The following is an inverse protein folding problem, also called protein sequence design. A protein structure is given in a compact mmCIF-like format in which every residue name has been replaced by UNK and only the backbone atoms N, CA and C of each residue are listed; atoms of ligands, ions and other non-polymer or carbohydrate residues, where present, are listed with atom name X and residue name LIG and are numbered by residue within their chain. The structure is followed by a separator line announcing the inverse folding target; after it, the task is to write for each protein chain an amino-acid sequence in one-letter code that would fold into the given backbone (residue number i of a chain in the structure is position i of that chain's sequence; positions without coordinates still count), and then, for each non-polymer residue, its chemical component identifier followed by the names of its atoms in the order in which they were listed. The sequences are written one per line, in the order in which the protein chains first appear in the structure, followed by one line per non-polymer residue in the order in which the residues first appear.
data_IF_828016305250
#
_entry.id   IF_828016305250
#
_cell.length_a   1.000
_cell.length_b   1.000
_cell.length_c   1.000
_cell.angle_alpha   90.00
_cell.angle_beta   90.00
_cell.angle_gamma   90.00
#
_symmetry.space_group_name_H-M   'P 1'
#
loop_
_entity.id
_entity.type
_entity.pdbx_description
1 polymer ?
#
# COMPACT_ATOMS: atom_id res chain seq x y z
N UNK A 1 3.44 -5.94 -4.34
CA UNK A 1 3.32 -6.03 -6.22
C UNK A 1 3.31 -7.54 -6.74
N UNK A 2 2.88 -7.83 -7.72
CA UNK A 2 1.97 -7.03 -8.61
C UNK A 2 0.75 -6.36 -8.15
N UNK A 3 0.15 -6.78 -7.28
CA UNK A 3 -0.75 -6.37 -6.27
C UNK A 3 -0.74 -5.90 -4.23
N UNK A 4 -1.74 -4.87 -3.81
CA UNK A 4 -1.66 -4.99 -3.07
C UNK A 4 -2.76 -5.90 -1.96
N UNK A 5 -2.86 -6.09 -0.73
CA UNK A 5 -3.64 -7.04 0.30
C UNK A 5 -4.02 -8.23 -0.69
N UNK A 6 -5.38 -8.58 -0.29
CA UNK A 6 -5.28 -9.99 -0.58
C UNK A 6 -6.02 -10.21 -2.33
N UNK A 7 -6.45 -11.52 -2.73
CA UNK A 7 -6.70 -12.04 -3.96
C UNK A 7 -7.84 -13.30 -3.22
N UNK A 8 -8.86 -13.02 -3.19
CA UNK A 8 -9.98 -14.11 -2.78
C UNK A 8 -9.22 -15.77 -3.69
N UNK A 9 -9.11 -16.58 -2.97
CA UNK A 9 -9.08 -17.83 -3.35
C UNK A 9 -7.77 -18.25 -4.25
N UNK A 10 -6.74 -16.76 -4.39
CA UNK A 10 -6.00 -16.82 -5.35
C UNK A 10 -6.22 -16.69 -6.91
N UNK A 11 -7.72 -16.93 -7.00
CA UNK A 11 -8.52 -17.04 -8.10
C UNK A 11 -8.90 -15.53 -8.81
N UNK A 12 -8.28 -15.56 -10.12
CA UNK A 12 -8.91 -14.29 -11.07
C UNK A 12 -9.38 -14.66 -12.18
N UNK A 13 -10.13 -13.70 -12.90
CA UNK A 13 -10.12 -13.80 -14.69
C UNK A 13 -9.60 -13.06 -15.57
N UNK A 14 -8.30 -13.32 -16.56
CA UNK A 14 -7.89 -12.09 -17.32
C UNK A 14 -8.36 -12.46 -18.66
N UNK A 15 -9.37 -11.81 -19.38
CA UNK A 15 -9.66 -11.67 -20.66
C UNK A 15 -10.26 -12.88 -20.68
N UNK A 16 -11.28 -13.63 -20.07
CA UNK A 16 -11.95 -15.36 -19.74
C UNK A 16 -10.56 -16.36 -19.74
N UNK A 17 -9.54 -16.07 -19.56
CA UNK A 17 -8.75 -17.27 -18.93
C UNK A 17 -8.61 -17.10 -17.46
N UNK A 18 -8.79 -18.18 -16.86
CA UNK A 18 -8.74 -18.09 -15.56
C UNK A 18 -7.23 -18.27 -15.11
N UNK A 19 -6.48 -17.47 -13.77
CA UNK A 19 -4.92 -17.94 -13.35
C UNK A 19 -5.56 -18.16 -11.62
N UNK A 20 -4.81 -18.63 -11.55
CA UNK A 20 -4.49 -19.41 -9.74
C UNK A 20 -2.94 -18.82 -9.15
N UNK A 21 -3.32 -18.27 -8.46
CA UNK A 21 -2.11 -17.63 -7.58
C UNK A 21 -1.60 -18.42 -6.29
N UNK A 22 -0.46 -18.99 -5.79
CA UNK A 22 -0.75 -19.18 -4.68
C UNK A 22 -1.05 -18.69 -3.21
N UNK A 23 -1.49 -19.38 -2.70
CA UNK A 23 -2.26 -19.60 -1.05
C UNK A 23 -1.00 -18.71 -0.39
N UNK A 24 -0.60 -17.38 0.01
CA UNK A 24 0.17 -17.20 0.94
C UNK A 24 -0.41 -16.98 2.55
N UNK A 25 -1.89 -16.81 2.70
CA UNK A 25 -2.51 -16.42 3.86
C UNK A 25 -3.69 -18.19 3.74
N UNK A 26 -3.47 -19.63 3.83
CA UNK A 26 -3.92 -20.71 3.72
C UNK A 26 -5.16 -20.94 4.46
N UNK A 27 -4.81 -20.17 5.72
CA UNK A 27 -6.24 -19.97 6.50
C UNK A 27 -7.42 -19.22 6.11
N UNK A 28 -6.52 -18.01 5.42
CA UNK A 28 -8.08 -17.47 5.18
C UNK A 28 -8.11 -17.43 3.40
N UNK A 29 -7.60 -18.60 2.85
CA UNK A 29 -7.68 -19.10 1.30
C UNK A 29 -7.27 -17.72 0.33
N UNK A 30 -6.58 -16.62 0.90
CA UNK A 30 -5.88 -15.61 -0.29
C UNK A 30 -4.56 -16.08 -0.21
N UNK A 31 -4.50 -15.24 -1.63
CA UNK A 31 -2.86 -14.72 -1.83
C UNK A 31 -2.90 -13.10 -1.62
N UNK A 32 -2.04 -13.24 -0.65
CA UNK A 32 -1.54 -11.83 -0.51
C UNK A 32 -0.37 -11.30 -0.36
N UNK A 33 -0.65 -9.91 -0.89
CA UNK A 33 0.77 -8.93 -0.93
C UNK A 33 1.59 -8.99 -2.00
N UNK A 34 1.19 -10.28 -3.45
CA UNK A 34 2.02 -9.89 -4.69
C UNK A 34 3.20 -10.86 -4.39
N UNK A 35 4.08 -11.10 -5.37
CA UNK A 35 4.78 -11.99 -5.47
C UNK A 35 6.62 -12.11 -5.64
N UNK A 36 6.94 -10.85 -5.33
CA UNK A 36 8.14 -10.08 -5.27
C UNK A 36 8.33 -9.44 -3.52
N UNK A 37 7.39 -9.83 -2.01
CA UNK A 37 7.82 -9.30 -1.21
C UNK A 37 9.20 -10.36 -0.75
N UNK A 38 9.53 -11.46 -1.32
CA UNK A 38 10.37 -12.16 -0.22
C UNK A 38 11.21 -12.51 -1.39
N UNK A 39 11.12 -11.83 -2.74
CA UNK A 39 12.32 -12.01 -3.64
C UNK A 39 13.95 -11.00 -2.88
N UNK A 40 15.00 -10.96 -3.65
CA UNK A 40 16.11 -10.03 -3.44
C UNK A 40 16.00 -9.37 -4.29
N UNK A 41 16.24 -8.21 -3.70
CA UNK A 41 16.14 -7.25 -4.71
C UNK A 41 17.57 -6.67 -4.42
N UNK A 42 17.81 -6.09 -5.67
CA UNK A 42 20.12 -5.62 -6.44
C UNK A 42 19.60 -4.95 -6.59
N UNK A 43 20.23 -3.51 -6.18
CA UNK A 43 21.00 -2.34 -7.29
C UNK A 43 20.87 -2.45 -8.97
N UNK A 44 20.22 -1.65 -9.32
CA UNK A 44 19.84 -1.50 -10.80
C UNK A 44 21.53 -1.35 -11.37
N UNK A 45 21.89 -2.28 -12.55
CA UNK A 45 23.20 -2.01 -12.65
C UNK A 45 23.62 -0.60 -13.10
N UNK A 46 22.75 0.01 -14.59
CA UNK A 46 22.57 1.02 -15.38
C UNK A 46 22.22 2.63 -13.98
N UNK A 47 21.81 1.82 -13.06
CA UNK A 47 21.35 3.22 -12.11
C UNK A 47 22.33 3.53 -11.19
N UNK A 48 23.40 4.26 -11.42
CA UNK A 48 24.47 4.77 -10.18
C UNK A 48 23.99 5.14 -8.88
N UNK A 49 24.41 4.22 -8.00
CA UNK A 49 23.78 5.13 -6.45
C UNK A 49 24.15 6.62 -6.13
N UNK A 50 23.51 7.59 -5.55
CA UNK A 50 23.95 8.57 -5.13
C UNK A 50 24.11 8.30 -3.97
N UNK A 51 24.85 9.66 -3.16
CA UNK A 51 24.97 10.15 -1.94
C UNK A 51 23.61 9.53 -0.82
N UNK A 52 22.60 10.30 -1.58
CA UNK A 52 21.20 10.53 -0.67
C UNK A 52 20.17 9.55 -1.09
N UNK A 53 20.47 8.29 -2.20
CA UNK A 53 19.59 8.04 -2.96
C UNK A 53 20.16 6.53 -3.46
N UNK A 54 19.12 5.64 -3.54
CA UNK A 54 19.35 4.17 -3.92
C UNK A 54 18.03 3.35 -4.72
N UNK A 55 18.64 2.57 -5.76
CA UNK A 55 17.64 2.20 -6.67
C UNK A 55 18.17 0.50 -6.80
N UNK A 56 16.77 -0.13 -6.24
CA UNK A 56 16.70 -1.73 -6.31
C UNK A 56 15.69 -1.87 -7.14
N UNK A 57 15.84 -3.01 -7.95
CA UNK A 57 15.17 -3.52 -8.76
C UNK A 57 15.35 -5.23 -8.65
N UNK A 58 14.37 -5.42 -9.25
CA UNK A 58 14.10 -6.88 -9.32
C UNK A 58 13.10 -7.27 -10.81
N UNK A 59 13.39 -8.37 -11.44
CA UNK A 59 12.98 -8.97 -12.47
C UNK A 59 11.65 -9.81 -11.96
N UNK A 60 10.25 -9.78 -11.96
CA UNK A 60 9.15 -10.36 -12.04
C UNK A 60 8.91 -11.41 -12.84
N UNK A 61 9.10 -12.94 -13.21
CA UNK A 61 9.28 -13.56 -14.23
C UNK A 61 7.61 -13.93 -14.25
N UNK A 62 7.41 -14.53 -15.91
CA UNK A 62 5.93 -14.71 -15.56
C UNK A 62 5.85 -15.97 -15.19
N UNK A 63 5.23 -16.66 -14.35
CA UNK A 63 4.70 -17.80 -13.40
C UNK A 63 3.40 -18.33 -13.30
N UNK A 64 2.69 -19.30 -13.12
CA UNK A 64 1.56 -19.35 -12.65
C UNK A 64 0.56 -18.47 -11.83
N UNK A 65 -0.46 -18.18 -12.71
CA UNK A 65 -1.35 -17.36 -11.91
C UNK A 65 -1.17 -16.10 -12.35
N UNK A 66 0.00 -15.63 -13.19
CA UNK A 66 0.57 -14.34 -13.14
C UNK A 66 1.61 -14.60 -14.37
N UNK A 67 0.88 -14.39 -15.83
CA UNK A 67 2.11 -15.02 -17.00
C UNK A 67 2.45 -13.97 -17.81
N UNK A 68 2.83 -12.62 -17.04
CA UNK A 68 3.62 -11.69 -17.37
C UNK A 68 4.88 -11.41 -17.01
N UNK A 69 5.77 -11.28 -17.37
CA UNK A 69 7.48 -11.02 -17.21
C UNK A 69 7.24 -9.03 -16.78
N UNK A 70 7.93 -8.89 -15.68
CA UNK A 70 7.80 -7.32 -15.44
C UNK A 70 9.21 -6.83 -14.58
N UNK A 71 9.98 -5.52 -15.30
CA UNK A 71 11.19 -5.17 -14.22
C UNK A 71 10.43 -4.28 -13.47
N UNK A 72 10.75 -4.35 -12.11
CA UNK A 72 10.25 -3.77 -10.97
C UNK A 72 11.28 -2.97 -10.21
N UNK A 73 10.95 -1.77 -10.52
CA UNK A 73 12.06 -0.62 -9.26
C UNK A 73 11.47 0.07 -8.45
N UNK A 74 12.32 0.05 -7.02
CA UNK A 74 12.11 0.97 -5.79
C UNK A 74 13.19 2.21 -5.95
N UNK A 75 12.81 3.06 -5.82
CA UNK A 75 13.70 4.42 -5.56
C UNK A 75 13.71 4.80 -4.42
N UNK A 76 14.76 4.57 -3.12
CA UNK A 76 14.71 5.38 -2.18
C UNK A 76 15.68 6.80 -1.93
N UNK A 77 15.30 7.66 -1.77
CA UNK A 77 15.88 9.31 -1.86
C UNK A 77 15.47 10.08 -0.97
N UNK A 78 16.42 10.12 -0.09
CA UNK A 78 16.20 11.37 1.30
C UNK A 78 16.71 12.61 0.58
N UNK A 79 16.18 13.60 1.47
CA UNK A 79 16.05 14.73 1.67
C UNK A 79 16.02 15.55 3.00
N UNK A 80 17.11 16.96 3.01
CA UNK A 80 17.47 17.34 4.62
C UNK A 80 15.60 17.74 4.63
N UNK A 81 15.03 18.77 3.85
CA UNK A 81 14.15 19.29 4.03
C UNK A 81 12.65 18.64 3.96
N UNK A 82 12.65 17.50 2.76
CA UNK A 82 11.46 16.46 2.49
C UNK A 82 11.39 14.95 3.17
N UNK A 83 12.34 14.79 3.89
CA UNK A 83 12.72 13.56 3.96
C UNK A 83 12.49 12.30 3.26
N UNK A 84 12.16 11.09 3.57
CA UNK A 84 12.37 9.86 2.41
C UNK A 84 11.29 9.80 1.60
N UNK A 85 11.57 9.93 0.45
CA UNK A 85 10.85 9.95 -0.80
C UNK A 85 11.16 8.46 -1.88
N UNK A 86 9.87 7.45 -2.39
CA UNK A 86 9.82 6.20 -2.17
C UNK A 86 9.02 6.38 -3.66
N UNK A 87 10.01 6.17 -4.76
CA UNK A 87 9.10 5.94 -6.21
C UNK A 87 9.56 4.36 -6.87
N UNK A 88 8.03 3.73 -6.55
CA UNK A 88 7.85 2.50 -7.51
C UNK A 88 7.66 2.63 -8.78
N UNK A 89 8.43 1.53 -9.68
CA UNK A 89 7.78 1.57 -10.78
C UNK A 89 7.53 0.03 -11.53
N UNK A 90 6.95 0.09 -12.25
CA UNK A 90 6.85 -1.25 -13.08
C UNK A 90 7.18 -1.48 -14.57
N UNK A 91 7.68 -1.90 -15.14
CA UNK A 91 8.13 -1.88 -16.30
C UNK A 91 7.41 -3.03 -17.02
N UNK A 92 6.35 -3.10 -18.09
CA UNK A 92 5.80 -4.35 -18.70
C UNK A 92 6.77 -5.01 -20.07
N UNK A 93 7.35 -6.40 -19.47
CA UNK A 93 8.39 -6.81 -20.82
C UNK A 93 7.41 -8.18 -21.71
N UNK A 94 6.36 -7.99 -20.76
CA UNK A 94 5.74 -9.25 -22.09
C UNK A 94 4.85 -8.48 -23.40
N UNK A 95 4.38 -9.12 -24.11
CA UNK A 95 4.12 -8.48 -25.45
C UNK A 95 1.91 -8.22 -24.73
N UNK A 96 1.77 -8.28 -24.14
CA UNK A 96 0.63 -8.25 -24.17
C UNK A 96 0.46 -6.87 -22.73
N UNK A 97 -0.85 -6.13 -22.69
CA UNK A 97 -1.08 -5.19 -20.84
C UNK A 97 -0.94 -6.23 -19.84
N UNK A 98 -0.56 -5.69 -19.23
CA UNK A 98 -0.66 -5.84 -17.68
C UNK A 98 -1.18 -5.45 -16.53
N UNK A 99 -2.37 -6.18 -15.82
CA UNK A 99 -3.33 -5.71 -14.94
C UNK A 99 -2.20 -5.71 -13.73
N UNK A 100 -2.01 -4.43 -13.28
CA UNK A 100 -0.87 -4.07 -12.18
C UNK A 100 -1.50 -3.51 -10.93
N UNK A 101 -1.01 -3.79 -9.90
CA UNK A 101 -1.28 -2.83 -8.69
C UNK A 101 -0.10 -2.63 -7.59
N UNK A 102 0.43 -1.32 -6.88
CA UNK A 102 1.44 -1.47 -6.18
C UNK A 102 0.54 -0.89 -4.72
N UNK A 103 1.37 -1.79 -3.76
CA UNK A 103 1.27 -1.21 -2.23
C UNK A 103 2.85 -1.77 -1.54
N UNK A 104 2.79 -0.63 -0.72
CA UNK A 104 4.10 -0.60 0.10
C UNK A 104 3.46 -0.82 1.68
N UNK A 105 3.94 -0.97 2.93
CA UNK A 105 3.28 -1.54 4.21
C UNK A 105 4.69 -0.77 5.06
N UNK A 106 4.75 0.43 5.07
CA UNK A 106 5.62 1.15 6.35
C UNK A 106 4.58 0.99 7.75
N UNK A 107 5.36 1.31 8.84
CA UNK A 107 5.01 1.02 10.19
C UNK A 107 5.60 2.55 10.78
N UNK A 108 4.58 3.62 10.96
CA UNK A 108 4.63 4.74 11.09
C UNK A 108 5.04 4.48 12.59
N UNK A 109 5.85 5.30 13.33
CA UNK A 109 5.74 5.45 14.71
C UNK A 109 6.01 7.24 15.10
N UNK A 110 5.48 7.54 16.18
CA UNK A 110 6.07 9.19 16.34
C UNK A 110 7.42 9.18 17.71
N UNK A 111 7.33 7.46 18.35
CA UNK A 111 8.43 7.51 19.53
C UNK A 111 7.42 6.67 21.01
N UNK A 112 6.26 6.80 20.25
CA UNK A 112 4.90 6.40 21.71
C UNK A 112 5.86 5.29 21.75
N UNK A 113 5.68 4.75 23.19
CA UNK A 113 5.17 2.90 23.05
C UNK A 113 4.15 2.28 22.79
N UNK A 114 3.13 2.93 22.72
CA UNK A 114 1.79 2.50 22.02
C UNK A 114 1.08 4.08 20.91
N UNK A 115 0.40 3.13 20.36
CA UNK A 115 0.18 4.67 19.21
C UNK A 115 -1.49 4.94 19.70
N UNK A 116 -1.92 4.59 20.97
CA UNK A 116 -3.50 4.56 21.87
C UNK A 116 -3.13 6.18 21.78
N UNK A 117 -2.92 6.31 22.45
CA UNK A 117 -2.49 8.36 22.85
C UNK A 117 -2.48 9.08 21.32
N UNK A 118 -1.72 8.43 20.32
CA UNK A 118 -1.45 9.11 19.33
C UNK A 118 -2.85 9.66 18.31
N UNK A 119 -2.44 11.13 17.69
CA UNK A 119 -3.58 11.62 16.79
C UNK A 119 -3.08 11.21 15.51
N UNK A 120 -4.43 10.35 15.09
CA UNK A 120 -4.28 10.21 13.42
C UNK A 120 -5.01 11.00 12.87
N UNK A 121 -4.30 12.08 11.62
CA UNK A 121 -5.54 12.31 10.93
C UNK A 121 -5.28 12.14 9.24
N UNK A 122 -6.34 11.45 9.14
CA UNK A 122 -6.76 10.77 7.40
C UNK A 122 -7.74 11.33 6.93
N UNK A 123 -6.64 11.83 5.79
CA UNK A 123 -7.81 13.00 4.57
C UNK A 123 -8.43 11.74 3.56
N UNK A 124 -9.36 10.91 3.93
CA UNK A 124 -10.10 9.66 3.38
C UNK A 124 -11.11 10.18 3.67
N UNK A 125 -12.38 9.91 3.09
CA UNK A 125 -14.49 10.14 2.90
C UNK A 125 -14.96 8.83 3.15
N UNK A 126 -13.88 7.57 2.68
CA UNK A 126 -14.96 6.65 2.60
C UNK A 126 -13.95 5.68 2.52
N UNK A 127 -14.89 4.54 3.69
CA UNK A 127 -13.46 2.95 4.03
C UNK A 127 -13.99 2.13 3.39
N UNK A 128 -13.30 0.95 3.04
CA UNK A 128 -13.77 -0.14 2.54
C UNK A 128 -13.57 -1.70 3.50
N UNK A 129 -15.77 -2.03 3.58
CA UNK A 129 -15.56 -3.30 4.77
C UNK A 129 -14.73 -4.62 4.03
N UNK A 130 -14.54 -5.20 5.51
CA UNK A 130 -14.25 -6.72 4.87
C UNK A 130 -14.91 -7.33 5.69
N UNK A 131 -15.14 -8.77 5.19
CA UNK A 131 -15.76 -10.41 6.55
C UNK A 131 -14.24 -10.61 7.65
N UNK A 132 -15.01 -11.17 8.44
CA UNK A 132 -14.42 -11.15 9.41
C UNK A 132 -13.52 -12.32 9.61
N UNK A 133 -13.70 -13.34 8.62
CA UNK A 133 -13.32 -14.29 8.32
C UNK A 133 -11.68 -14.53 7.07
N UNK A 134 -12.17 -13.81 6.55
CA UNK A 134 -11.12 -13.63 5.30
C UNK A 134 -10.87 -12.27 4.94
N UNK A 135 -10.94 -11.31 5.58
CA UNK A 135 -10.66 -10.00 5.32
C UNK A 135 -10.71 -9.64 4.10
N UNK A 136 -11.80 -10.11 3.65
CA UNK A 136 -11.93 -9.68 1.68
C UNK A 136 -13.48 -8.50 1.40
N UNK A 137 -13.11 -7.75 0.98
CA UNK A 137 -13.96 -6.58 0.58
C UNK A 137 -15.51 -6.88 0.20
N UNK A 138 -16.67 -6.69 1.34
CA UNK A 138 -18.16 -6.69 0.92
C UNK A 138 -18.67 -5.46 0.96
N UNK A 139 -18.50 -4.40 0.82
CA UNK A 139 -18.95 -3.42 0.68
C UNK A 139 -18.14 -2.63 1.28
N UNK A 140 -18.74 -0.85 1.51
CA UNK A 140 -18.24 0.35 1.37
C UNK A 140 -19.17 1.35 2.14
N UNK A 141 -18.52 2.35 2.88
CA UNK A 141 -19.09 3.21 3.80
C UNK A 141 -18.33 4.76 4.10
N UNK A 142 -19.15 4.97 3.89
CA UNK A 142 -18.76 6.88 4.59
C UNK A 142 -18.29 6.90 5.99
N UNK A 143 -17.12 7.48 6.03
CA UNK A 143 -16.49 7.60 7.52
C UNK A 143 -17.47 8.88 8.27
N UNK A 144 -17.91 9.28 7.66
CA UNK A 144 -18.77 10.63 8.62
C UNK A 144 -19.45 10.39 9.28
N UNK A 145 -19.25 10.58 10.45
CA UNK A 145 -20.36 10.24 11.65
C UNK A 145 -19.81 8.78 12.40
N UNK A 146 -19.29 7.95 11.99
CA UNK A 146 -18.61 7.06 12.49
C UNK A 146 -17.43 7.00 13.45
N UNK A 147 -17.21 6.17 14.11
CA UNK A 147 -15.50 5.79 14.69
C UNK A 147 -14.85 6.06 13.84
N UNK A 148 -14.69 5.63 12.53
CA UNK A 148 -13.30 5.59 11.66
C UNK A 148 -13.26 7.19 10.56
N UNK A 149 -13.66 8.00 11.58
CA UNK A 149 -13.50 9.28 11.08
C UNK A 149 -12.92 10.30 11.37
N UNK A 150 -11.58 10.14 10.80
CA UNK A 150 -9.94 10.30 11.12
C UNK A 150 -9.62 12.32 10.69
N UNK A 151 -10.88 12.53 9.66
CA UNK A 151 -10.41 13.73 8.64
C UNK A 151 -10.51 14.84 9.64
N UNK A 152 -10.47 15.17 10.71
CA UNK A 152 -10.57 15.92 11.71
C UNK A 152 -9.18 16.16 12.76
N UNK A 153 -8.68 14.94 12.64
CA UNK A 153 -7.31 14.75 14.04
C UNK A 153 -8.24 13.82 14.87
N UNK A 154 -7.89 12.87 15.22
CA UNK A 154 -8.19 12.53 17.02
C UNK A 154 -7.31 11.33 16.85
N UNK A 155 -6.91 11.11 18.79
CA UNK A 155 -6.31 9.95 19.08
C UNK A 155 -7.14 8.61 18.95
N UNK A 156 -6.02 7.90 18.63
CA UNK A 156 -6.48 6.32 17.55
C UNK A 156 -7.51 5.85 19.29
N UNK A 157 -7.14 6.06 20.40
CA UNK A 157 -7.63 5.55 21.05
C UNK A 157 -8.13 3.56 21.06
N UNK A 158 -9.23 3.23 21.35
CA UNK A 158 -9.48 1.43 21.13
C UNK A 158 -10.18 1.22 20.16
N UNK A 159 -9.68 2.29 19.30
CA UNK A 159 -10.22 1.31 17.89
C UNK A 159 -9.26 0.78 17.03
N UNK A 160 -9.94 -0.31 17.09
CA UNK A 160 -8.85 -1.50 16.18
C UNK A 160 -9.65 -0.73 14.71
N UNK A 161 -7.93 -0.53 14.09
CA UNK A 161 -7.74 -0.58 12.33
C UNK A 161 -7.44 -1.96 11.81
N UNK A 162 -7.82 -2.05 10.78
CA UNK A 162 -7.50 -3.20 9.65
C UNK A 162 -8.86 -2.75 8.29
N UNK A 163 -8.23 -1.76 7.70
CA UNK A 163 -9.55 -0.95 7.07
C UNK A 163 -8.49 -0.11 5.65
N UNK A 164 -8.96 -0.20 4.80
CA UNK A 164 -8.83 0.16 3.49
C UNK A 164 -9.45 1.48 3.32
N UNK A 165 -9.30 2.99 3.40
CA UNK A 165 -9.26 3.82 3.12
C UNK A 165 -9.51 4.43 1.56
N UNK A 166 -10.36 5.41 0.81
CA UNK A 166 -10.54 5.89 -0.21
C UNK A 166 -10.88 7.31 0.23
N UNK A 167 -10.89 8.13 -1.35
CA UNK A 167 -11.73 9.21 -1.85
C UNK A 167 -10.74 10.04 -1.35
N UNK A 168 -9.65 10.07 -0.95
CA UNK A 168 -8.63 10.63 -0.54
C UNK A 168 -8.60 12.32 -0.87
N UNK A 169 -8.90 12.87 0.07
CA UNK A 169 -8.70 14.64 -0.23
C UNK A 169 -7.55 15.30 -0.09
N UNK A 170 -6.95 15.42 -1.30
CA UNK A 170 -5.80 16.27 -1.89
C UNK A 170 -5.60 17.46 -1.79
N UNK A 171 -4.24 17.65 -1.49
CA UNK A 171 -3.60 19.64 -1.28
C UNK A 171 -3.87 20.24 -2.66
N UNK A 172 -3.33 20.96 -3.10
CA UNK A 172 -3.03 21.89 -4.71
C UNK A 172 -1.88 21.41 -5.43
N UNK A 173 -0.40 20.56 -4.61
CA UNK A 173 0.07 20.25 -5.42
C UNK A 173 -0.14 18.53 -5.69
N UNK A 174 -1.56 17.80 -5.33
CA UNK A 174 -1.76 16.72 -5.82
C UNK A 174 -2.06 15.56 -4.98
N UNK A 175 -1.44 15.55 -3.80
CA UNK A 175 -0.98 14.90 -2.48
C UNK A 175 -1.65 15.10 -1.75
N UNK A 176 -2.18 13.73 -0.97
CA UNK A 176 -3.13 13.52 0.28
C UNK A 176 -1.59 12.86 1.51
N UNK A 177 -1.92 13.43 2.50
CA UNK A 177 -1.43 13.12 3.37
C UNK A 177 -2.01 12.85 4.62
N UNK A 178 -1.31 11.82 5.30
CA UNK A 178 -1.55 11.02 6.62
C UNK A 178 -0.23 11.35 7.86
N UNK A 179 -1.61 11.84 8.52
CA UNK A 179 -0.62 12.51 9.88
C UNK A 179 -0.48 11.94 11.11
N UNK A 180 0.44 11.05 11.76
CA UNK A 180 0.30 10.61 13.02
C UNK A 180 1.48 11.67 13.84
N UNK A 181 0.80 11.75 15.04
CA UNK A 181 0.80 12.76 16.08
C UNK A 181 0.85 12.23 17.74
N UNK A 182 2.56 12.48 18.02
CA UNK A 182 1.99 11.90 19.59
C UNK A 182 1.44 13.23 20.74
N UNK A 183 1.31 12.91 21.50
CA UNK A 183 0.28 14.31 22.55
C UNK A 183 1.51 15.07 22.86
N UNK A 184 2.85 14.68 22.74
CA UNK A 184 4.42 15.66 23.20
C UNK A 184 4.47 16.60 21.53
N UNK A 185 3.35 16.31 20.46
CA UNK A 185 3.71 17.17 19.56
C UNK A 185 4.79 16.46 18.35
N UNK A 186 5.47 15.22 18.78
CA UNK A 186 6.44 14.59 17.30
C UNK A 186 5.50 14.12 16.69
N UNK A 187 5.84 13.65 15.50
CA UNK A 187 5.30 12.87 14.50
C UNK A 187 5.94 12.60 13.33
N UNK A 188 5.29 12.03 12.69
CA UNK A 188 5.35 11.95 10.66
C UNK A 188 4.30 12.70 10.09
N UNK A 189 4.45 12.66 8.84
CA UNK A 189 3.45 12.98 7.51
C UNK A 189 3.57 11.66 6.80
N UNK A 190 3.12 10.86 6.57
CA UNK A 190 3.44 10.08 5.02
C UNK A 190 2.39 10.72 3.75
N UNK A 191 2.83 11.23 3.24
CA UNK A 191 2.14 11.34 1.71
C UNK A 191 2.17 11.24 0.64
N UNK A 192 1.04 10.93 -0.38
CA UNK A 192 0.94 9.92 -1.67
C UNK A 192 0.76 10.87 -2.47
N UNK A 193 1.19 10.38 -3.74
CA UNK A 193 0.94 11.23 -5.16
C UNK A 193 -0.49 10.58 -5.99
N UNK A 194 -0.83 11.20 -6.91
CA UNK A 194 -2.39 10.59 -7.58
C UNK A 194 -2.55 9.19 -7.61
N UNK A 195 -1.57 8.46 -7.96
CA UNK A 195 -1.49 7.27 -8.77
C UNK A 195 -2.13 6.12 -7.17
N UNK A 196 -1.44 6.98 -6.14
CA UNK A 196 -1.81 6.18 -4.85
C UNK A 196 -3.43 6.19 -4.08
N UNK A 197 -4.25 5.55 -4.85
CA UNK A 197 -5.97 5.94 -4.40
C UNK A 197 -6.26 5.68 -3.32
N UNK A 198 -5.34 4.19 -2.16
CA UNK A 198 -6.31 3.89 -1.33
C UNK A 198 -5.06 3.91 -0.51
N UNK A 199 -5.28 3.90 1.25
CA UNK A 199 -4.55 3.51 2.20
C UNK A 199 -5.06 2.93 3.21
N UNK A 200 -4.09 1.45 3.17
CA UNK A 200 -4.69 0.65 4.20
C UNK A 200 -4.25 1.40 6.01
N UNK A 201 -4.83 1.04 6.54
CA UNK A 201 -4.55 1.52 8.04
C UNK A 201 -4.74 0.43 8.64
N UNK A 202 -3.49 -0.15 9.91
CA UNK A 202 -3.77 -0.81 10.28
C UNK A 202 -2.91 -1.15 11.68
N UNK A 203 -3.66 -1.38 13.06
CA UNK A 203 -3.00 -0.89 14.40
C UNK A 203 -2.49 -1.87 14.69
N UNK A 204 -2.01 -3.09 14.16
CA UNK A 204 -1.42 -4.84 14.40
C UNK A 204 -1.57 -5.35 15.95
N UNK A 205 -3.47 -4.97 16.07
CA UNK A 205 -4.05 -5.75 17.36
C UNK A 205 -3.62 -7.41 17.56
N UNK A 206 -3.61 -7.67 16.33
CA UNK A 206 -3.43 -8.91 16.52
C UNK A 206 -1.75 -9.60 15.90
N UNK A 207 -0.50 -8.74 16.56
CA UNK A 207 0.52 -8.55 16.54
C UNK A 207 1.33 -9.21 18.19
N UNK A 208 0.56 -9.79 18.80
CA UNK A 208 1.22 -9.78 20.38
C UNK A 208 1.58 -8.73 21.43
N UNK A 209 2.84 -9.20 21.63
CA UNK A 209 4.08 -8.12 22.31
C UNK A 209 4.27 -6.59 21.25
N UNK A 210 4.02 -6.83 20.29
CA UNK A 210 3.88 -6.17 19.14
C UNK A 210 3.35 -4.89 18.93
N UNK A 211 1.78 -5.36 19.74
CA UNK A 211 0.21 -5.13 19.47
C UNK A 211 0.85 -3.52 19.32
N UNK A 212 0.27 -2.32 18.52
CA UNK A 212 -0.27 -0.89 18.41
C UNK A 212 1.08 -0.20 18.92
N UNK A 213 2.42 -1.06 19.04
CA UNK A 213 3.99 -0.12 18.97
C UNK A 213 4.01 1.00 18.11
N UNK A 214 3.35 0.45 16.49
CA UNK A 214 3.49 1.76 15.26
C UNK A 214 2.40 1.04 14.69
N UNK A 215 2.05 1.92 14.01
CA UNK A 215 0.91 2.12 12.99
C UNK A 215 0.93 1.96 11.74
N UNK A 216 0.74 0.61 11.07
CA UNK A 216 0.75 0.68 9.89
C UNK A 216 -0.10 1.71 8.59
N UNK A 217 0.78 2.34 7.64
CA UNK A 217 0.03 3.22 6.78
C UNK A 217 0.26 3.03 5.79
N UNK A 218 -0.96 1.79 4.98
CA UNK A 218 0.10 1.91 3.57
C UNK A 218 -0.39 2.24 2.36
N UNK A 219 0.41 3.20 1.62
CA UNK A 219 0.34 3.56 0.41
C UNK A 219 -0.79 2.07 -0.99
N UNK A 220 -1.58 2.43 -1.34
CA UNK A 220 -1.93 1.07 -2.47
C UNK A 220 -2.74 2.23 -3.84
N UNK A 221 -2.35 1.43 -4.69
CA UNK A 221 -2.60 2.13 -5.93
C UNK A 221 -3.87 2.05 -6.01
N UNK A 222 -4.34 0.61 -5.90
CA UNK A 222 -6.11 0.06 -5.64
C UNK A 222 -6.30 -1.13 -4.34
N UNK A 223 -7.43 -1.07 -4.50
CA UNK A 223 -7.56 -1.96 -2.76
C UNK A 223 -7.66 -3.02 -2.93
N UNK A 224 -7.98 -4.08 -1.98
CA UNK A 224 -7.81 -5.48 -1.60
C UNK A 224 -8.90 -5.87 -2.71
N UNK A 225 -8.36 -7.07 -3.06
CA UNK A 225 -8.84 -7.94 -3.68
C UNK A 225 -9.21 -7.80 -5.01
N UNK A 226 -8.29 -6.94 -5.82
CA UNK A 226 -8.56 -5.40 -7.39
C UNK A 226 -8.56 -6.36 -8.74
N UNK A 227 -7.57 -7.52 -8.20
CA UNK A 227 -7.07 -8.43 -9.46
C UNK A 227 -8.63 -9.11 -9.68
N UNK A 228 -9.64 -9.49 -8.71
CA UNK A 228 -10.84 -10.01 -9.04
C UNK A 228 -11.99 -9.04 -9.68
N UNK A 229 -12.01 -7.44 -8.82
CA UNK A 229 -13.03 -6.47 -8.94
C UNK A 229 -13.21 -5.69 -10.11
N UNK A 230 -11.19 -6.10 -10.63
CA UNK A 230 -10.79 -4.53 -11.66
C UNK A 230 -10.74 -3.46 -10.95
N UNK A 231 -10.97 -3.11 -10.22
CA UNK A 231 -11.02 -1.95 -9.39
C UNK A 231 -9.67 -1.53 -9.10
N UNK A 232 -9.62 -0.03 -9.61
CA UNK A 232 -8.20 0.66 -9.84
C UNK A 232 -7.26 0.27 -10.51
N UNK A 233 -7.32 -0.91 -10.53
CA UNK A 233 -5.92 -1.69 -11.29
C UNK A 233 -5.62 -0.67 -12.75
N UNK A 234 -4.14 -0.31 -12.55
CA UNK A 234 -3.59 0.16 -13.88
C UNK A 234 -3.34 -0.57 -14.83
N UNK A 235 -3.51 -0.66 -16.39
CA UNK A 235 -2.94 -1.38 -17.10
C UNK A 235 -1.96 -1.15 -17.73
N UNK A 236 -0.61 -1.41 -17.75
CA UNK A 236 0.15 -1.61 -18.03
C UNK A 236 0.69 -1.75 -19.63
N UNK A 237 0.68 -0.93 -20.43
CA UNK A 237 0.91 -1.38 -21.87
C UNK A 237 2.28 -2.41 -22.06
N UNK A 238 2.48 -3.03 -23.13
CA UNK A 238 3.69 -3.39 -23.68
C UNK A 238 4.71 -2.34 -23.73
N UNK A 239 5.67 -2.69 -22.84
CA UNK A 239 6.91 -1.85 -23.09
C UNK A 239 6.99 -0.38 -22.27
N UNK A 240 5.58 -0.07 -22.02
CA UNK A 240 5.19 0.83 -20.68
C UNK A 240 5.75 0.64 -19.61
N UNK A 241 6.01 1.51 -18.78
CA UNK A 241 5.82 1.98 -17.07
C UNK A 241 4.90 2.78 -16.60
N UNK A 242 4.57 1.59 -15.42
CA UNK A 242 3.71 2.58 -14.37
C UNK A 242 4.47 3.11 -13.41
N UNK A 243 4.16 4.18 -12.49
CA UNK A 243 4.83 4.99 -11.67
C UNK A 243 3.97 5.32 -10.82
N UNK A 244 4.56 4.85 -9.25
CA UNK A 244 3.60 5.75 -8.02
C UNK A 244 4.97 5.99 -7.53
N UNK A 245 4.66 7.35 -6.27
CA UNK A 245 5.19 7.76 -5.45
C UNK A 245 4.67 8.05 -4.01
N UNK A 246 5.31 7.85 -3.08
CA UNK A 246 5.07 8.22 -1.50
C UNK A 246 6.43 8.75 -0.67
N UNK A 247 5.93 9.43 0.53
CA UNK A 247 7.34 9.45 1.61
C UNK A 247 6.89 9.75 2.63
N UNK A 248 7.96 10.26 3.68
CA UNK A 248 7.75 10.13 4.86
C UNK A 248 8.39 11.65 5.45
N UNK A 249 7.61 12.16 6.13
CA UNK A 249 8.48 13.38 6.62
C UNK A 249 8.07 13.43 7.88
N UNK A 250 9.61 13.39 8.74
CA UNK A 250 9.67 13.37 10.27
C UNK A 250 9.24 15.35 10.86
N UNK A 251 8.34 15.14 12.01
CA UNK A 251 7.12 16.60 12.24
C UNK A 251 7.86 16.29 13.93
#
# INVERSE_FOLDING_TARGET
MPWPNRVGDGRWTWRGTEQQLPLSEPGRRNASHGLVRWASWRPVPDVAPAEDAVTLGVRLMAQPGWPWTMDLAMTYALDAGRGLSVTATARNLSEEAAPFAYGSHPYLTTGSARVDDDVLELPATTRLLTDDERKLPVGREPVGGTAYDFRGGRAIGDTVLDHAYTDLERGPDGRAVVSLRSPAGTGVDLWVDEAVRWVQVYTADDQGDRARTALAVEPCTAPPDALRSGEDLALVEPGATFTARWGVVAR
#
